data_IF_301333249145
#
_entry.id   IF_301333249145
#
_cell.length_a   1.000
_cell.length_b   1.000
_cell.length_c   1.000
_cell.angle_alpha   90.00
_cell.angle_beta   90.00
_cell.angle_gamma   90.00
#
_symmetry.space_group_name_H-M   'P 1'
#
loop_
_entity.id
_entity.type
_entity.pdbx_description
1 polymer ?
#
# COMPACT_ATOMS: atom_id res chain seq x y z
N UNK A 1 32.64 7.34 25.71
CA UNK A 1 32.85 8.29 24.26
C UNK A 1 34.50 7.79 24.22
N UNK A 2 35.06 7.13 22.79
CA UNK A 2 36.30 6.75 22.59
C UNK A 2 37.04 8.19 21.84
N UNK A 3 38.23 8.35 22.80
CA UNK A 3 38.56 9.85 22.45
C UNK A 3 39.23 9.88 21.18
N UNK A 4 38.82 10.82 20.40
CA UNK A 4 39.70 11.11 19.25
C UNK A 4 41.03 11.82 18.99
N UNK A 5 42.04 11.56 18.84
CA UNK A 5 42.02 10.92 16.80
C UNK A 5 42.03 10.14 16.37
N UNK A 6 41.05 10.10 15.02
CA UNK A 6 41.62 9.26 14.14
C UNK A 6 42.74 9.14 13.93
N UNK A 7 43.57 7.98 14.10
CA UNK A 7 44.69 7.87 13.98
C UNK A 7 44.83 7.03 12.43
N UNK A 8 45.74 7.09 11.66
CA UNK A 8 46.24 6.28 9.83
C UNK A 8 46.02 5.02 9.68
N UNK A 9 46.12 4.83 10.80
CA UNK A 9 46.08 3.18 11.41
C UNK A 9 45.02 2.61 11.83
N UNK A 10 43.85 3.41 12.54
CA UNK A 10 42.26 3.32 12.23
C UNK A 10 41.88 3.46 10.84
N UNK A 11 42.02 4.27 9.82
CA UNK A 11 41.60 4.45 8.81
C UNK A 11 42.08 3.13 7.95
N UNK A 12 42.99 2.25 8.26
CA UNK A 12 43.11 0.90 7.20
C UNK A 12 42.13 0.19 7.20
N UNK A 13 40.95 -0.06 8.49
CA UNK A 13 40.24 -0.61 8.32
C UNK A 13 38.83 0.21 8.22
N UNK A 14 38.49 1.28 7.95
CA UNK A 14 38.09 1.96 7.55
C UNK A 14 36.64 1.65 6.72
N UNK A 15 35.12 1.29 7.09
CA UNK A 15 34.45 1.13 5.74
C UNK A 15 33.75 1.97 5.63
N UNK A 16 33.46 2.45 4.47
CA UNK A 16 32.32 3.37 3.14
C UNK A 16 31.01 2.42 3.51
N UNK A 17 30.08 3.13 4.57
CA UNK A 17 28.65 3.21 4.31
C UNK A 17 27.61 4.29 3.38
N UNK A 18 27.50 3.25 2.19
CA UNK A 18 26.38 4.76 1.50
C UNK A 18 25.25 4.47 1.84
N UNK A 19 25.09 6.42 2.35
CA UNK A 19 23.79 6.01 2.96
C UNK A 19 22.27 6.16 2.14
N UNK A 20 21.66 5.02 2.22
CA UNK A 20 20.85 4.41 1.20
C UNK A 20 19.23 4.20 1.88
N UNK A 21 18.38 4.79 1.58
CA UNK A 21 17.16 4.39 2.45
C UNK A 21 16.18 3.73 0.81
N UNK A 22 15.37 2.36 0.52
CA UNK A 22 14.86 2.21 -0.29
C UNK A 22 13.88 2.79 -0.67
N UNK A 23 13.11 3.84 0.03
CA UNK A 23 12.02 4.66 -0.14
C UNK A 23 12.88 5.97 -0.91
N UNK A 24 14.37 6.01 -1.32
CA UNK A 24 14.79 6.99 -1.94
C UNK A 24 14.75 6.64 -3.11
N UNK A 25 15.16 5.50 -3.05
CA UNK A 25 15.19 5.15 -4.61
C UNK A 25 14.40 4.02 -5.29
N UNK A 26 13.15 4.10 -4.46
CA UNK A 26 11.91 3.47 -4.91
C UNK A 26 11.80 4.48 -6.06
N UNK A 27 11.42 4.03 -7.56
CA UNK A 27 10.56 4.32 -8.83
C UNK A 27 9.65 5.10 -8.34
N UNK A 28 9.13 5.40 -7.84
CA UNK A 28 8.07 6.79 -7.44
C UNK A 28 8.53 8.06 -7.30
N UNK A 29 9.77 7.79 -6.86
CA UNK A 29 10.53 8.90 -6.24
C UNK A 29 11.30 9.38 -8.14
N UNK A 30 11.35 8.37 -8.86
CA UNK A 30 11.86 8.70 -10.02
C UNK A 30 10.76 9.57 -11.19
N UNK A 31 9.40 8.97 -10.84
CA UNK A 31 8.51 9.60 -11.62
C UNK A 31 8.06 11.22 -10.56
N UNK A 32 8.36 10.90 -9.69
CA UNK A 32 8.22 12.43 -8.73
C UNK A 32 9.21 13.35 -9.65
N UNK A 33 10.16 13.21 -10.29
CA UNK A 33 11.22 14.02 -10.08
C UNK A 33 10.62 14.78 -12.13
N UNK A 34 10.04 13.57 -12.50
CA UNK A 34 9.60 14.04 -13.65
C UNK A 34 8.12 14.79 -13.77
N UNK A 35 7.63 14.94 -12.70
CA UNK A 35 6.32 15.94 -12.32
C UNK A 35 7.04 17.16 -12.26
N UNK A 36 8.07 17.51 -11.35
CA UNK A 36 9.01 18.77 -11.72
C UNK A 36 9.21 19.25 -12.68
N UNK A 37 8.64 21.16 -12.64
CA UNK A 37 9.47 21.77 -13.83
C UNK A 37 10.93 22.01 -14.05
N UNK A 38 11.37 21.16 -15.01
CA UNK A 38 12.50 21.58 -15.45
C UNK A 38 13.74 22.35 -15.44
N UNK A 39 13.26 23.37 -14.79
CA UNK A 39 13.67 24.82 -14.51
C UNK A 39 14.19 24.63 -13.09
N UNK A 40 13.22 23.98 -12.40
CA UNK A 40 13.96 23.86 -10.96
C UNK A 40 14.94 22.78 -10.98
N UNK A 41 16.03 22.95 -10.65
CA UNK A 41 17.32 22.21 -11.00
C UNK A 41 17.98 21.70 -9.62
N UNK A 42 16.15 20.94 -8.93
CA UNK A 42 16.40 19.92 -8.28
C UNK A 42 16.23 18.24 -8.49
N UNK A 43 17.48 17.89 -7.68
CA UNK A 43 18.16 16.16 -7.46
C UNK A 43 16.93 15.70 -6.58
N UNK A 44 15.74 15.17 -6.89
CA UNK A 44 15.32 13.93 -5.80
C UNK A 44 15.08 12.70 -5.75
N UNK A 45 16.03 12.26 -6.90
CA UNK A 45 16.08 10.68 -7.18
C UNK A 45 17.21 10.60 -8.04
N UNK A 46 18.24 9.96 -7.21
CA UNK A 46 19.71 9.70 -7.84
C UNK A 46 19.63 8.29 -8.68
N UNK A 47 18.57 7.17 -8.30
CA UNK A 47 18.86 5.61 -8.97
C UNK A 47 20.41 4.97 -7.87
N UNK A 48 19.88 4.11 -7.45
CA UNK A 48 20.87 3.35 -6.32
C UNK A 48 22.21 2.24 -7.41
N UNK A 49 20.80 2.11 -8.16
CA UNK A 49 22.03 1.27 -10.01
C UNK A 49 21.97 2.22 -10.80
N UNK A 50 22.05 1.16 -12.24
CA UNK A 50 21.70 2.13 -13.73
C UNK A 50 20.22 1.51 -13.59
N UNK A 51 19.42 2.47 -14.32
CA UNK A 51 18.21 2.61 -15.01
C UNK A 51 17.65 3.52 -16.17
N UNK A 52 16.57 3.27 -16.28
CA UNK A 52 16.29 4.10 -17.78
C UNK A 52 16.83 5.89 -17.44
N UNK A 53 16.98 6.30 -15.87
CA UNK A 53 17.16 7.75 -16.10
C UNK A 53 19.03 8.14 -16.20
N UNK A 54 19.88 6.87 -15.95
CA UNK A 54 20.60 7.23 -15.37
C UNK A 54 21.50 5.98 -15.75
N UNK A 55 22.48 5.59 -16.68
CA UNK A 55 23.66 4.71 -16.66
C UNK A 55 24.47 4.53 -15.31
N UNK A 56 24.69 5.58 -14.50
CA UNK A 56 25.60 5.86 -13.63
C UNK A 56 24.56 6.24 -12.36
N UNK A 57 24.44 4.59 -11.34
CA UNK A 57 23.84 5.43 -10.03
C UNK A 57 24.72 5.43 -8.78
N UNK A 58 23.85 6.00 -7.82
CA UNK A 58 25.06 6.70 -6.76
C UNK A 58 25.99 5.40 -6.36
N UNK A 59 25.50 4.13 -6.42
CA UNK A 59 26.35 2.78 -6.10
C UNK A 59 27.67 2.78 -7.03
N UNK A 60 26.91 2.76 -8.40
CA UNK A 60 28.43 3.24 -9.12
C UNK A 60 29.64 4.08 -9.08
N UNK A 61 28.81 5.19 -8.75
CA UNK A 61 29.46 6.75 -8.39
C UNK A 61 30.69 6.12 -7.50
N UNK A 62 29.84 5.88 -6.43
CA UNK A 62 30.65 5.53 -4.63
C UNK A 62 31.62 4.45 -4.93
N UNK A 63 31.36 3.34 -6.27
CA UNK A 63 32.38 2.02 -6.64
C UNK A 63 33.58 3.22 -6.93
N UNK A 64 33.48 3.83 -8.47
CA UNK A 64 34.17 4.21 -8.82
C UNK A 64 35.15 5.00 -8.36
N UNK A 65 34.80 6.03 -7.50
CA UNK A 65 35.14 7.05 -6.24
C UNK A 65 36.47 6.06 -5.44
N UNK A 66 35.78 5.42 -4.98
CA UNK A 66 37.13 4.43 -4.14
C UNK A 66 37.76 3.81 -4.83
N UNK A 67 37.58 2.90 -5.64
CA UNK A 67 38.53 2.50 -6.21
C UNK A 67 39.57 3.48 -6.61
N UNK A 68 39.22 4.94 -7.37
CA UNK A 68 40.13 5.88 -7.52
C UNK A 68 40.96 6.29 -6.09
N UNK A 69 39.99 5.51 -5.02
CA UNK A 69 40.69 6.18 -3.42
C UNK A 69 41.73 4.94 -2.98
N UNK A 70 41.94 4.29 -3.79
CA UNK A 70 42.30 2.98 -3.53
C UNK A 70 42.19 1.95 -2.24
N UNK A 71 40.43 1.95 -2.59
CA UNK A 71 39.75 1.12 -1.19
C UNK A 71 39.31 0.35 -1.81
N UNK A 72 39.37 -0.94 -0.87
CA UNK A 72 39.43 -2.33 -1.74
C UNK A 72 37.25 -2.82 -1.67
N UNK A 73 36.98 -3.26 -2.72
CA UNK A 73 35.47 -3.73 -3.14
C UNK A 73 35.00 -4.05 -1.17
N UNK A 74 35.05 -4.74 -0.81
CA UNK A 74 34.95 -5.61 0.38
C UNK A 74 34.94 -4.29 1.97
N UNK A 75 35.71 -3.18 1.74
CA UNK A 75 35.31 -1.91 2.64
C UNK A 75 34.03 -1.13 2.22
N UNK A 76 33.13 -1.58 1.53
CA UNK A 76 31.96 -0.42 1.04
C UNK A 76 31.13 -1.43 0.79
N UNK A 77 30.28 -0.76 1.94
CA UNK A 77 28.68 -1.74 1.92
C UNK A 77 27.60 -0.81 1.57
N UNK A 78 26.36 -1.27 1.67
CA UNK A 78 24.97 -0.20 1.78
C UNK A 78 24.85 -0.13 3.47
N UNK A 79 24.31 1.16 3.73
CA UNK A 79 24.15 1.24 5.14
C UNK A 79 22.50 0.96 5.27
N UNK A 80 22.73 -0.50 5.80
CA UNK A 80 20.98 -1.33 5.99
C UNK A 80 20.38 -0.09 6.82
N UNK A 81 20.58 0.78 7.80
CA UNK A 81 20.07 1.52 8.65
C UNK A 81 18.76 2.75 7.48
N UNK A 82 17.73 1.94 7.68
CA UNK A 82 16.50 1.84 8.41
C UNK A 82 16.17 -0.02 8.68
N UNK A 83 16.51 -0.74 7.78
CA UNK A 83 16.19 -2.11 7.80
C UNK A 83 16.41 -2.71 8.57
N UNK A 84 17.84 -2.49 9.30
CA UNK A 84 18.97 -2.98 9.84
C UNK A 84 18.41 -2.62 11.60
N UNK A 85 18.02 -1.28 11.97
CA UNK A 85 17.13 -1.25 12.75
C UNK A 85 15.85 -1.60 13.27
N UNK A 86 14.80 -1.70 11.96
CA UNK A 86 14.25 -2.37 11.87
C UNK A 86 13.90 -3.85 12.72
N UNK A 87 15.28 -5.03 11.83
CA UNK A 87 15.41 -5.72 12.27
C UNK A 87 16.14 -6.09 13.77
N UNK A 88 16.31 -4.98 14.45
CA UNK A 88 17.07 -4.80 16.14
C UNK A 88 15.88 -4.42 16.93
N UNK A 89 14.82 -3.93 16.50
CA UNK A 89 13.27 -3.64 16.92
C UNK A 89 12.62 -4.76 16.82
N UNK A 90 12.68 -5.37 15.82
CA UNK A 90 11.57 -6.77 15.20
C UNK A 90 12.72 -7.58 16.47
N UNK A 91 13.61 -7.73 16.97
CA UNK A 91 14.59 -8.90 17.46
C UNK A 91 14.03 -8.51 19.26
N UNK A 92 14.21 -7.09 19.22
CA UNK A 92 13.59 -6.65 20.84
C UNK A 92 12.44 -6.75 21.24
N UNK A 93 11.87 -6.85 20.07
CA UNK A 93 9.92 -6.97 20.14
C UNK A 93 9.67 -8.54 20.47
N UNK A 94 10.35 -9.45 19.89
CA UNK A 94 10.55 -10.99 19.75
C UNK A 94 10.86 -11.44 21.16
N UNK A 95 11.75 -10.70 21.50
CA UNK A 95 12.10 -10.70 23.14
C UNK A 95 11.85 -10.07 24.28
N UNK A 96 10.85 -9.59 24.16
CA UNK A 96 9.97 -8.21 25.09
C UNK A 96 8.70 -8.86 25.99
N UNK A 97 8.22 -8.95 26.91
CA UNK A 97 7.39 -9.68 27.51
C UNK A 97 5.99 -9.00 27.42
N UNK A 98 5.24 -9.78 27.23
CA UNK A 98 3.81 -9.71 26.71
C UNK A 98 2.70 -8.37 27.33
N UNK A 99 3.32 -8.63 28.46
CA UNK A 99 2.23 -7.78 29.69
C UNK A 99 2.18 -6.35 29.27
N UNK A 100 3.29 -5.68 29.12
CA UNK A 100 3.28 -4.47 28.72
C UNK A 100 4.12 -3.86 27.26
N UNK A 101 3.42 -3.97 26.47
CA UNK A 101 4.39 -3.26 25.18
C UNK A 101 4.70 -1.67 25.18
N UNK A 102 5.81 -1.34 25.34
CA UNK A 102 6.30 -0.19 25.26
C UNK A 102 4.93 0.93 24.42
N UNK A 103 4.69 2.47 24.45
CA UNK A 103 4.62 2.93 23.55
C UNK A 103 5.22 2.87 22.00
N UNK A 104 6.27 2.84 21.90
CA UNK A 104 7.19 2.65 20.24
C UNK A 104 6.27 1.03 19.98
N UNK A 105 6.44 0.09 20.87
CA UNK A 105 5.77 -1.31 20.35
C UNK A 105 4.14 -1.44 19.91
N UNK A 106 4.05 -0.58 20.84
CA UNK A 106 2.26 -0.35 20.15
C UNK A 106 2.32 0.52 18.64
N UNK A 107 2.72 1.94 18.77
CA UNK A 107 3.27 2.40 17.35
C UNK A 107 3.37 1.59 16.23
N UNK A 108 4.10 0.33 16.41
CA UNK A 108 5.03 -0.43 15.20
C UNK A 108 3.97 -1.76 15.18
N UNK A 109 3.47 -2.19 15.91
CA UNK A 109 2.63 -2.99 16.26
C UNK A 109 1.47 -3.26 15.31
N UNK A 110 0.56 -2.15 14.83
CA UNK A 110 0.19 -2.15 13.89
C UNK A 110 0.75 -2.51 12.37
N UNK A 111 2.12 -2.34 12.19
CA UNK A 111 2.53 -2.89 10.96
C UNK A 111 2.78 -4.02 10.83
N UNK A 112 3.17 -5.14 12.13
CA UNK A 112 2.91 -6.22 12.12
C UNK A 112 1.83 -6.95 12.22
N UNK A 113 0.98 -6.68 12.33
CA UNK A 113 -0.62 -7.03 11.82
C UNK A 113 -0.70 -7.23 10.86
N UNK A 114 -1.58 -8.69 10.17
CA UNK A 114 -2.85 -9.27 11.29
C UNK A 114 -1.74 -10.23 12.15
N UNK A 115 -2.64 -10.12 13.21
CA UNK A 115 -2.12 -10.84 14.33
C UNK A 115 -3.33 -11.93 14.26
N UNK A 116 -3.91 -13.39 14.30
CA UNK A 116 -4.42 -14.79 14.51
C UNK A 116 -4.38 -14.75 15.74
N UNK A 117 -5.58 -15.58 16.28
CA UNK A 117 -5.70 -16.69 17.30
C UNK A 117 -4.91 -17.93 17.04
N UNK A 118 -4.25 -18.76 17.64
CA UNK A 118 -3.70 -20.01 17.86
C UNK A 118 -4.18 -20.60 18.51
N UNK A 119 -4.80 -22.16 18.33
CA UNK A 119 -4.87 -22.62 19.60
C UNK A 119 -4.25 -23.66 19.41
N UNK A 120 -3.15 -23.72 20.66
CA UNK A 120 -2.68 -24.43 20.82
C UNK A 120 -3.19 -26.05 22.27
N UNK A 121 -2.95 -27.32 22.12
CA UNK A 121 -3.66 -28.43 23.02
C UNK A 121 -2.47 -28.87 23.83
N UNK A 122 -2.17 -28.28 24.77
CA UNK A 122 -1.44 -28.39 26.15
C UNK A 122 -1.78 -30.05 26.54
N UNK A 123 -1.03 -30.44 27.57
CA UNK A 123 -1.58 -31.79 28.31
C UNK A 123 -2.68 -30.95 29.24
N UNK A 124 -2.98 -30.00 30.05
CA UNK A 124 -3.47 -29.18 31.04
C UNK A 124 -5.01 -28.62 29.92
N UNK A 125 -5.26 -28.54 29.31
CA UNK A 125 -6.37 -28.36 27.87
C UNK A 125 -5.75 -27.82 27.02
N UNK A 126 -7.05 -26.92 26.14
CA UNK A 126 -6.64 -25.68 25.35
C UNK A 126 -6.37 -24.50 25.50
N UNK A 127 -4.93 -24.18 25.23
CA UNK A 127 -5.08 -22.82 25.58
C UNK A 127 -4.95 -21.83 24.14
N UNK A 128 -5.51 -20.82 24.23
CA UNK A 128 -5.66 -19.73 23.08
C UNK A 128 -4.23 -18.52 23.31
N UNK A 129 -3.68 -18.66 21.64
CA UNK A 129 -2.89 -17.63 22.33
C UNK A 129 -2.85 -16.51 20.78
N UNK A 130 -2.23 -15.47 21.13
CA UNK A 130 -2.05 -14.80 20.04
C UNK A 130 -1.14 -14.96 19.71
N UNK A 131 -0.99 -14.62 17.79
CA UNK A 131 0.21 -14.73 16.92
C UNK A 131 0.11 -13.86 15.69
N UNK A 132 1.31 -13.48 15.40
CA UNK A 132 1.68 -12.52 14.19
C UNK A 132 1.33 -13.54 12.94
N UNK A 133 0.81 -13.19 11.78
CA UNK A 133 0.54 -13.92 11.25
C UNK A 133 1.49 -13.68 10.01
N UNK A 134 2.10 -14.80 9.25
CA UNK A 134 3.42 -14.95 8.14
C UNK A 134 3.56 -13.80 7.32
N UNK A 135 2.67 -13.46 6.67
CA UNK A 135 2.18 -11.98 6.12
C UNK A 135 1.73 -10.79 6.99
N UNK A 136 2.88 -9.88 6.78
CA UNK A 136 2.77 -8.53 7.77
C UNK A 136 1.59 -7.51 7.02
N UNK A 137 1.19 -6.50 7.70
CA UNK A 137 1.28 -4.97 6.61
C UNK A 137 2.34 -4.44 6.05
N UNK A 138 3.60 -4.18 6.91
CA UNK A 138 4.99 -3.59 6.34
C UNK A 138 5.48 -4.57 5.19
N UNK A 139 5.47 -5.90 5.65
CA UNK A 139 5.91 -6.40 3.85
C UNK A 139 4.94 -6.13 2.90
N UNK A 140 3.82 -6.43 3.34
CA UNK A 140 3.16 -6.25 1.87
C UNK A 140 3.02 -4.60 1.32
N UNK A 141 3.01 -3.73 2.39
CA UNK A 141 3.41 -2.35 1.68
C UNK A 141 4.60 -1.98 1.21
N UNK A 142 6.05 -3.55 1.46
CA UNK A 142 7.04 -3.27 1.05
C UNK A 142 6.89 -3.81 -0.43
N UNK A 143 6.17 -4.66 -0.71
CA UNK A 143 6.25 -5.18 -1.60
C UNK A 143 5.29 -4.11 -3.08
N UNK A 144 4.15 -3.32 -2.34
CA UNK A 144 3.85 -2.27 -3.05
C UNK A 144 4.81 -0.98 -3.36
N UNK A 145 5.44 -0.79 -2.92
CA UNK A 145 6.74 0.61 -2.40
C UNK A 145 7.37 0.51 -3.69
N UNK A 146 7.90 -1.08 -3.78
CA UNK A 146 8.92 -1.44 -5.19
C UNK A 146 8.26 -1.56 -6.00
N UNK A 147 7.35 -1.70 -6.40
CA UNK A 147 6.48 -1.34 -7.97
C UNK A 147 5.88 -3.23 -7.77
N UNK A 148 5.62 -4.18 -7.11
CA UNK A 148 4.78 -5.08 -6.88
C UNK A 148 3.56 -4.96 -6.90
N UNK A 149 2.52 -4.19 -7.17
CA UNK A 149 1.64 -3.51 -7.05
C UNK A 149 0.14 -4.99 -7.14
N UNK A 150 0.26 -5.79 -8.03
CA UNK A 150 0.03 -7.35 -8.12
C UNK A 150 0.00 -8.41 -6.65
N UNK A 151 0.83 -8.33 -6.62
CA UNK A 151 1.34 -9.40 -5.47
C UNK A 151 0.97 -8.49 -4.05
N UNK A 152 0.96 -7.48 -3.75
CA UNK A 152 0.44 -6.31 -2.83
C UNK A 152 -0.77 -6.64 -2.69
N UNK A 153 -1.51 -6.58 -3.97
CA UNK A 153 -3.46 -6.40 -3.63
C UNK A 153 -3.72 -8.14 -3.22
N UNK A 154 -2.91 -9.22 -3.72
CA UNK A 154 -3.45 -10.53 -3.35
C UNK A 154 -2.91 -10.50 -1.77
N UNK A 155 -1.71 -9.81 -1.31
CA UNK A 155 -1.36 -10.22 0.21
C UNK A 155 -2.49 -9.26 1.48
N UNK A 156 -2.72 -7.73 0.57
CA UNK A 156 -3.98 -6.98 1.24
C UNK A 156 -5.19 -7.54 1.86
N UNK A 157 -5.67 -8.49 0.68
CA UNK A 157 -6.94 -8.88 1.09
C UNK A 157 -7.19 -9.40 1.99
N UNK A 158 -6.24 -10.75 2.93
CA UNK A 158 -6.39 -11.52 4.39
C UNK A 158 -5.80 -10.44 5.33
N UNK A 159 -5.15 -9.49 5.20
CA UNK A 159 -5.37 -8.43 5.74
C UNK A 159 -6.57 -7.64 6.15
N UNK A 160 -7.27 -7.39 5.23
CA UNK A 160 -8.70 -6.43 5.40
C UNK A 160 -9.43 -7.15 5.87
N UNK A 161 -9.35 -8.52 5.71
CA UNK A 161 -10.84 -9.58 6.60
C UNK A 161 -9.94 -9.68 8.01
N UNK A 162 -8.42 -10.15 8.47
CA UNK A 162 -8.01 -10.49 9.43
C UNK A 162 -9.25 -9.58 10.80
N UNK A 163 -9.31 -8.34 10.65
CA UNK A 163 -10.49 -7.48 11.64
C UNK A 163 -12.27 -8.45 11.86
N UNK A 164 -12.01 -9.15 10.96
CA UNK A 164 -13.70 -9.97 11.01
C UNK A 164 -13.47 -11.16 11.41
N UNK A 165 -12.44 -11.68 11.84
CA UNK A 165 -12.56 -12.57 12.15
C UNK A 165 -13.04 -13.48 13.41
N UNK A 166 -12.80 -12.56 14.98
CA UNK A 166 -13.21 -12.77 15.66
C UNK A 166 -13.82 -11.44 16.55
N UNK A 167 -15.18 -11.29 16.01
CA UNK A 167 -16.46 -10.31 16.25
C UNK A 167 -16.50 -9.96 17.77
N UNK A 168 -16.53 -10.63 18.69
CA UNK A 168 -16.83 -10.73 19.90
C UNK A 168 -15.13 -9.91 20.69
N UNK A 169 -13.82 -10.24 20.46
CA UNK A 169 -12.80 -9.90 21.00
C UNK A 169 -11.98 -9.09 19.67
N UNK A 170 -12.46 -8.46 19.03
CA UNK A 170 -11.43 -7.85 18.10
C UNK A 170 -10.05 -7.21 18.69
N UNK A 171 -8.97 -7.80 17.64
CA UNK A 171 -7.92 -7.22 17.77
C UNK A 171 -7.54 -6.08 17.52
N UNK A 172 -7.59 -5.01 18.53
CA UNK A 172 -7.30 -3.53 17.23
C UNK A 172 -6.11 -3.12 16.37
N UNK A 173 -5.42 -3.64 16.69
CA UNK A 173 -3.97 -3.57 15.81
C UNK A 173 -4.42 -4.14 14.38
N UNK A 174 -5.34 -5.38 14.63
CA UNK A 174 -5.95 -5.94 13.23
C UNK A 174 -7.06 -4.87 12.59
N UNK A 175 -7.82 -4.24 13.14
CA UNK A 175 -8.88 -3.54 12.26
C UNK A 175 -7.61 -2.07 11.76
N UNK A 176 -6.77 -1.41 13.10
CA UNK A 176 -6.11 -0.19 12.32
C UNK A 176 -5.40 -0.83 10.53
N UNK A 177 -4.95 -2.36 10.74
CA UNK A 177 -4.12 -2.59 10.09
C UNK A 177 -5.17 -3.19 8.73
N UNK A 178 -6.33 -3.35 8.82
CA UNK A 178 -7.07 -3.68 7.87
C UNK A 178 -7.50 -2.13 7.37
N UNK A 179 -7.74 -1.30 7.66
CA UNK A 179 -8.04 0.20 7.14
C UNK A 179 -6.82 1.12 6.46
N UNK A 180 -5.58 0.53 6.80
CA UNK A 180 -4.52 0.60 5.81
C UNK A 180 -4.35 0.17 4.93
N UNK A 181 -4.73 -1.07 4.93
CA UNK A 181 -4.55 -2.41 3.95
C UNK A 181 -5.71 -1.99 2.75
N UNK A 182 -7.46 -1.05 3.36
CA UNK A 182 -7.87 -1.00 2.31
C UNK A 182 -7.64 0.50 1.39
N UNK A 183 -6.59 1.71 1.87
CA UNK A 183 -6.43 2.07 1.73
C UNK A 183 -5.16 1.97 0.58
N UNK A 184 -4.08 1.58 1.19
CA UNK A 184 -3.74 1.36 -0.05
C UNK A 184 -3.79 -0.15 -1.23
N UNK A 185 -4.76 -0.98 -0.84
CA UNK A 185 -5.35 -1.59 -2.05
C UNK A 185 -5.92 -0.70 -3.11
N UNK A 186 -6.43 0.47 -2.73
CA UNK A 186 -7.04 1.53 -3.43
C UNK A 186 -6.00 2.08 -3.95
N UNK A 187 -4.77 2.54 -3.51
CA UNK A 187 -3.44 2.79 -4.73
C UNK A 187 -3.17 2.19 -5.40
N UNK A 188 -2.97 0.51 -4.91
CA UNK A 188 -2.05 -0.49 -5.95
C UNK A 188 -3.39 -0.57 -7.40
N UNK A 189 -4.66 -0.11 -7.07
CA UNK A 189 -5.54 -0.57 -8.23
C UNK A 189 -5.23 1.03 -9.32
N UNK A 190 -4.91 2.01 -8.35
CA UNK A 190 -5.14 3.18 -9.00
C UNK A 190 -3.61 3.00 -9.83
N UNK A 191 -2.49 2.31 -9.28
CA UNK A 191 -1.16 2.36 -10.07
C UNK A 191 -1.08 1.51 -11.05
N UNK A 192 -2.28 -0.06 -10.79
CA UNK A 192 -2.60 -0.58 -12.00
C UNK A 192 -3.22 -0.33 -13.03
N UNK A 193 -3.76 0.83 -13.31
CA UNK A 193 -4.73 1.83 -14.15
C UNK A 193 -6.38 0.74 -14.00
N UNK A 194 -6.51 0.52 -13.10
CA UNK A 194 -8.05 0.12 -12.32
C UNK A 194 -8.92 1.48 -12.10
N UNK A 195 -8.78 2.41 -11.83
CA UNK A 195 -9.38 3.77 -11.73
C UNK A 195 -10.73 3.67 -10.91
N UNK A 196 -11.53 2.88 -11.36
CA UNK A 196 -12.62 2.22 -10.91
C UNK A 196 -13.18 1.59 -10.10
N UNK A 197 -11.99 0.85 -9.71
CA UNK A 197 -11.87 -0.19 -8.62
C UNK A 197 -11.10 0.71 -7.82
N UNK A 198 -10.11 1.27 -7.06
CA UNK A 198 -10.11 2.66 -6.55
C UNK A 198 -11.14 3.09 -5.94
N UNK A 199 -11.72 3.73 -6.98
CA UNK A 199 -12.67 4.34 -6.31
C UNK A 199 -13.64 3.71 -5.02
N UNK A 200 -14.32 2.65 -5.67
CA UNK A 200 -15.15 1.72 -4.94
C UNK A 200 -14.19 0.75 -3.98
N UNK A 201 -13.55 0.72 -3.60
CA UNK A 201 -12.19 0.36 -2.61
C UNK A 201 -12.53 1.48 -1.29
N UNK A 202 -11.85 2.53 -1.95
CA UNK A 202 -12.17 3.62 -1.57
C UNK A 202 -13.30 4.47 -0.65
N UNK A 203 -14.22 4.86 -1.53
CA UNK A 203 -15.27 5.25 -0.87
C UNK A 203 -15.84 4.11 0.19
N UNK A 204 -15.48 2.86 -0.37
CA UNK A 204 -15.86 2.27 1.20
C UNK A 204 -15.84 2.32 2.61
N UNK A 205 -14.05 2.14 2.45
CA UNK A 205 -13.27 2.57 3.56
C UNK A 205 -13.55 3.97 4.28
N UNK A 206 -13.59 4.58 3.47
CA UNK A 206 -13.88 6.45 4.02
C UNK A 206 -15.29 5.98 4.44
N UNK A 207 -16.35 5.45 3.96
CA UNK A 207 -17.72 5.09 4.87
C UNK A 207 -17.51 4.40 6.33
N UNK A 208 -16.42 3.59 6.33
CA UNK A 208 -16.34 2.36 7.28
C UNK A 208 -15.34 3.10 8.30
N UNK A 209 -14.40 4.16 8.08
CA UNK A 209 -13.08 4.50 9.18
C UNK A 209 -12.33 5.87 8.23
N UNK A 210 -13.20 6.92 8.47
CA UNK A 210 -12.76 8.27 8.29
C UNK A 210 -11.65 8.59 8.87
N UNK A 211 -11.88 7.92 10.60
CA UNK A 211 -10.38 9.02 10.98
C UNK A 211 -9.45 8.48 10.70
N UNK A 212 -9.12 6.89 10.54
CA UNK A 212 -7.59 6.36 10.46
C UNK A 212 -7.25 6.11 9.03
N UNK A 213 -6.43 6.90 8.52
CA UNK A 213 -5.81 7.31 7.28
C UNK A 213 -6.50 7.62 6.32
N UNK A 214 -7.74 8.27 7.03
CA UNK A 214 -8.74 9.06 6.19
C UNK A 214 -8.38 10.36 5.18
N UNK A 215 -6.98 11.36 5.66
CA UNK A 215 -6.59 12.18 4.76
C UNK A 215 -5.91 11.17 3.41
N UNK A 216 -4.94 10.33 3.60
CA UNK A 216 -4.74 9.69 2.45
C UNK A 216 -5.41 8.66 1.42
N UNK A 217 -6.38 7.88 2.29
CA UNK A 217 -7.55 7.50 1.45
C UNK A 217 -8.03 8.44 0.68
N UNK A 218 -8.92 10.01 1.10
CA UNK A 218 -9.50 11.01 0.18
C UNK A 218 -8.71 11.22 -1.01
N UNK A 219 -7.47 11.74 -0.58
CA UNK A 219 -6.67 11.91 -1.58
C UNK A 219 -6.57 11.31 -2.51
N UNK A 220 -6.30 10.11 -2.62
CA UNK A 220 -6.25 8.37 -3.31
C UNK A 220 -7.12 8.57 -4.22
N UNK A 221 -8.67 8.84 -3.17
CA UNK A 221 -9.94 8.64 -3.61
C UNK A 221 -10.24 10.18 -5.56
N UNK A 222 -9.86 11.72 -4.66
CA UNK A 222 -9.62 12.43 -5.62
C UNK A 222 -8.94 12.05 -6.47
N UNK A 223 -7.67 11.74 -6.57
CA UNK A 223 -6.56 11.27 -8.01
C UNK A 223 -7.16 9.89 -8.88
N UNK A 224 -8.18 9.20 -8.16
CA UNK A 224 -8.97 8.07 -8.79
C UNK A 224 -10.18 8.70 -9.79
N UNK A 225 -10.58 9.92 -9.11
CA UNK A 225 -11.68 10.36 -9.97
C UNK A 225 -11.24 11.23 -10.93
N UNK A 226 -10.19 12.12 -10.87
CA UNK A 226 -9.01 13.01 -12.19
C UNK A 226 -8.67 11.27 -12.88
N UNK A 227 -8.41 10.25 -13.12
CA UNK A 227 -7.91 9.41 -13.75
C UNK A 227 -9.45 9.05 -14.62
N UNK A 228 -10.46 9.23 -14.17
CA UNK A 228 -11.40 8.68 -14.46
C UNK A 228 -11.92 10.05 -15.71
N UNK A 229 -11.27 11.47 -15.21
CA UNK A 229 -11.45 12.28 -15.92
C UNK A 229 -13.54 12.88 -15.38
N UNK A 230 -13.44 12.41 -13.70
CA UNK A 230 -15.00 13.04 -13.20
C UNK A 230 -14.31 14.36 -12.02
N UNK A 231 -13.53 15.43 -13.18
CA UNK A 231 -13.52 16.34 -12.57
C UNK A 231 -14.71 16.94 -11.38
N UNK A 232 -16.14 16.75 -11.56
CA UNK A 232 -16.76 17.13 -10.82
C UNK A 232 -16.85 16.82 -9.77
N UNK A 233 -16.82 15.51 -9.63
CA UNK A 233 -16.73 14.70 -8.21
C UNK A 233 -15.38 14.93 -7.53
N UNK A 234 -14.25 15.32 -8.44
CA UNK A 234 -13.35 15.43 -7.86
C UNK A 234 -13.39 17.07 -6.94
N UNK A 235 -13.24 17.93 -7.33
CA UNK A 235 -14.06 19.04 -6.78
C UNK A 235 -15.18 18.76 -5.36
N UNK A 236 -15.91 18.27 -5.81
CA UNK A 236 -17.23 18.06 -4.92
C UNK A 236 -16.46 17.55 -3.57
N UNK A 237 -15.73 16.54 -3.89
CA UNK A 237 -14.73 15.86 -2.19
C UNK A 237 -14.27 17.26 -2.01
N UNK A 238 -13.34 17.99 -2.58
CA UNK A 238 -12.50 19.27 -1.86
C UNK A 238 -13.45 20.35 -1.35
N UNK A 239 -14.38 20.44 -1.51
CA UNK A 239 -15.59 21.16 -1.23
C UNK A 239 -15.84 21.09 0.18
N UNK A 240 -16.27 19.62 0.16
CA UNK A 240 -16.90 19.23 1.37
C UNK A 240 -16.16 18.58 2.55
N UNK A 241 -14.80 18.88 2.27
CA UNK A 241 -13.28 18.90 3.45
C UNK A 241 -13.83 19.76 4.33
N UNK A 242 -13.42 19.80 5.45
CA UNK A 242 -12.93 20.40 6.81
C UNK A 242 -12.34 21.29 6.44
N UNK A 243 -12.49 22.66 7.06
CA UNK A 243 -11.30 23.96 6.13
C UNK A 243 -9.78 23.59 6.56
N UNK A 244 -9.65 22.77 7.82
CA UNK A 244 -8.30 22.70 8.78
C UNK A 244 -7.90 21.67 7.50
N UNK A 245 -8.57 20.27 7.12
CA UNK A 245 -8.05 19.46 6.11
C UNK A 245 -7.60 20.23 4.93
N UNK A 246 -8.35 21.26 4.21
CA UNK A 246 -8.58 21.81 3.10
C UNK A 246 -6.85 22.27 2.57
N UNK A 247 -6.02 21.74 2.60
CA UNK A 247 -4.34 22.10 2.22
C UNK A 247 -4.68 23.27 0.53
N UNK A 248 -3.73 24.56 1.01
CA UNK A 248 -3.56 25.32 -0.28
C UNK A 248 -3.62 24.24 -1.66
N UNK A 249 -2.68 23.59 -1.38
CA UNK A 249 -2.76 22.69 -2.49
C UNK A 249 -3.71 22.48 -3.22
N UNK A 250 -4.67 21.82 -2.58
CA UNK A 250 -6.53 21.19 -3.04
C UNK A 250 -7.41 22.00 -3.58
N UNK A 251 -7.06 23.16 -2.78
CA UNK A 251 -7.53 24.47 -3.24
C UNK A 251 -7.38 24.98 -4.58
N UNK A 252 -5.99 25.01 -4.92
CA UNK A 252 -5.44 25.54 -6.24
C UNK A 252 -6.08 24.56 -7.19
N UNK A 253 -5.85 23.19 -6.85
CA UNK A 253 -6.28 22.07 -7.93
C UNK A 253 -8.05 21.95 -8.35
N UNK A 254 -8.63 22.33 -7.15
CA UNK A 254 -10.04 22.27 -7.51
C UNK A 254 -10.64 23.60 -8.42
N UNK A 255 -9.73 24.88 -7.95
CA UNK A 255 -10.23 25.89 -9.37
C UNK A 255 -9.69 25.31 -10.68
N UNK A 256 -9.02 24.60 -10.98
CA UNK A 256 -7.98 24.26 -12.38
C UNK A 256 -9.11 23.12 -12.56
N UNK A 257 -9.37 22.35 -11.90
CA UNK A 257 -10.35 20.91 -12.46
C UNK A 257 -11.65 21.55 -12.66
N UNK A 258 -12.36 22.68 -11.91
CA UNK A 258 -13.74 23.21 -12.28
C UNK A 258 -13.55 24.16 -13.71
N UNK A 259 -12.36 24.40 -14.01
CA UNK A 259 -12.38 24.69 -15.11
C UNK A 259 -11.94 23.76 -16.59
N UNK A 260 -12.39 22.37 -16.22
CA UNK A 260 -12.11 21.41 -17.00
C UNK A 260 -13.73 20.75 -16.89
N UNK A 261 -14.41 21.21 -16.12
CA UNK A 261 -15.88 20.33 -15.95
C UNK A 261 -16.18 21.28 -17.39
N UNK A 262 -16.84 20.32 -18.23
CA UNK A 262 -17.16 20.44 -19.48
C UNK A 262 -18.21 21.59 -19.36
N UNK A 263 -18.39 22.77 -19.62
CA UNK A 263 -19.59 23.53 -19.98
C UNK A 263 -20.99 22.75 -20.17
N UNK A 264 -22.00 22.48 -19.09
CA UNK A 264 -22.79 22.08 -19.87
C UNK A 264 -23.83 23.09 -20.89
N UNK A 265 -23.23 22.48 -22.15
CA UNK A 265 -24.19 23.62 -22.85
C UNK A 265 -25.57 23.81 -22.50
N UNK A 266 -25.48 25.00 -22.33
CA UNK A 266 -27.20 25.12 -22.01
C UNK A 266 -27.90 24.93 -22.68
N UNK A 267 -28.84 23.84 -22.24
CA UNK A 267 -30.09 22.89 -23.13
C UNK A 267 -30.44 24.16 -24.25
N UNK A 268 -30.31 23.81 -25.18
CA UNK A 268 -31.27 24.67 -26.04
C UNK A 268 -31.41 23.37 -26.91
N UNK A 269 -32.57 22.51 -26.34
CA UNK A 269 -33.23 21.70 -27.62
C UNK A 269 -33.98 21.00 -26.92
N UNK A 270 -35.17 21.26 -26.30
CA UNK A 270 -36.07 20.27 -26.00
C UNK A 270 -37.65 21.31 -26.01
N UNK A 271 -37.80 22.03 -27.23
CA UNK A 271 -39.01 22.37 -27.17
C UNK A 271 -39.19 22.00 -28.71
N UNK A 272 -39.86 21.41 -29.05
CA UNK A 272 -40.64 20.66 -30.28
C UNK A 272 -40.48 19.06 -30.54
N UNK A 273 -41.11 18.26 -29.80
CA UNK A 273 -42.36 17.93 -30.68
C UNK A 273 -43.24 17.15 -29.83
N UNK A 274 -44.62 17.12 -30.26
CA UNK A 274 -45.55 16.53 -29.32
C UNK A 274 -45.82 15.67 -30.12
N UNK A 275 -46.61 14.72 -29.93
CA UNK A 275 -47.56 13.65 -30.52
C UNK A 275 -46.40 12.11 -30.86
N UNK A 276 -46.73 11.28 -30.74
CA UNK A 276 -48.02 10.85 -31.01
C UNK A 276 -48.23 9.02 -29.74
N UNK A 277 -49.40 8.50 -29.62
CA UNK A 277 -49.55 6.99 -29.53
C UNK A 277 -49.14 6.18 -29.34
N UNK A 278 -49.35 4.94 -27.65
CA UNK A 278 -49.96 4.15 -27.66
C UNK A 278 -49.38 3.06 -27.73
N UNK A 279 -49.71 1.94 -26.73
CA UNK A 279 -49.70 0.72 -26.68
C UNK A 279 -48.18 0.10 -26.41
N UNK A 280 -48.26 -0.52 -25.02
CA UNK A 280 -48.77 -2.08 -24.18
C UNK A 280 -48.58 -3.11 -25.27
N UNK A 281 -47.63 -3.80 -25.00
CA UNK A 281 -47.53 -5.34 -24.76
C UNK A 281 -46.73 -6.10 -24.06
N UNK A 282 -46.36 -6.59 -23.06
CA UNK A 282 -45.72 -7.46 -22.60
C UNK A 282 -46.36 -8.88 -22.88
N UNK A 283 -45.32 -10.07 -23.15
CA UNK A 283 -45.20 -11.23 -23.09
C UNK A 283 -44.14 -11.75 -22.41
N UNK A 284 -45.00 -12.27 -20.94
CA UNK A 284 -43.65 -13.42 -20.43
C UNK A 284 -43.78 -14.78 -21.22
N UNK A 285 -43.14 -15.49 -21.33
CA UNK A 285 -42.10 -16.89 -20.82
C UNK A 285 -41.57 -17.54 -21.78
N UNK A 286 -40.87 -18.81 -21.75
CA UNK A 286 -40.86 -19.73 -20.50
C UNK A 286 -39.40 -19.99 -19.86
N UNK A 287 -39.44 -20.52 -19.05
CA UNK A 287 -38.17 -21.17 -17.67
C UNK A 287 -37.61 -21.95 -18.85
N UNK A 288 -36.56 -21.95 -19.33
CA UNK A 288 -35.14 -23.04 -19.71
C UNK A 288 -34.41 -24.16 -18.30
N UNK A 289 -34.62 -25.46 -17.93
CA UNK A 289 -34.56 -26.38 -17.24
C UNK A 289 -32.98 -26.40 -17.06
N UNK A 290 -32.39 -26.65 -15.53
CA UNK A 290 -31.37 -26.93 -15.31
C UNK A 290 -30.98 -28.32 -15.57
N UNK A 291 -30.16 -28.60 -16.13
CA UNK A 291 -29.49 -29.93 -16.17
C UNK A 291 -28.84 -30.88 -14.56
N UNK A 292 -29.01 -32.08 -14.64
CA UNK A 292 -28.96 -32.32 -13.38
C UNK A 292 -27.05 -32.70 -13.21
N UNK A 293 -26.85 -32.91 -12.13
CA UNK A 293 -25.79 -32.70 -10.93
C UNK A 293 -25.02 -33.91 -11.36
N UNK A 294 -23.62 -34.75 -11.86
CA UNK A 294 -22.95 -35.61 -11.50
C UNK A 294 -23.33 -36.15 -10.40
N UNK A 295 -23.33 -37.66 -10.63
CA UNK A 295 -23.06 -38.33 -9.16
C UNK A 295 -21.85 -38.57 -8.32
N UNK A 296 -21.28 -38.02 -7.88
CA UNK A 296 -20.35 -38.57 -6.77
C UNK A 296 -19.85 -39.58 -6.13
N UNK A 297 -19.77 -41.25 -6.60
CA UNK A 297 -20.24 -41.57 -6.36
C UNK A 297 -18.41 -42.28 -5.70
N UNK A 298 -18.15 -41.96 -4.59
CA UNK A 298 -16.66 -42.26 -4.25
C UNK A 298 -16.32 -44.12 -4.27
N UNK A 299 -15.34 -44.79 -4.40
CA UNK A 299 -15.08 -46.31 -4.06
C UNK A 299 -14.34 -46.04 -2.86
N UNK A 300 -14.64 -46.62 -1.31
CA UNK A 300 -14.02 -46.96 -0.20
C UNK A 300 -12.71 -48.28 -0.71
N UNK A 301 -11.77 -48.16 -0.09
CA UNK A 301 -10.87 -49.31 -0.18
C UNK A 301 -9.18 -48.97 -0.61
N UNK A 302 -8.21 -49.41 -0.05
CA UNK A 302 -7.95 -49.91 1.13
C UNK A 302 -6.52 -49.79 1.51
N UNK A 303 -5.98 -50.11 2.97
CA UNK A 303 -4.68 -50.84 3.18
C UNK A 303 -3.43 -51.12 2.22
N UNK A 304 -2.24 -50.91 2.64
CA UNK A 304 -0.93 -51.35 1.68
C UNK A 304 0.38 -50.79 2.20
N UNK A 305 0.56 -51.02 3.71
CA UNK A 305 2.18 -50.52 4.01
C UNK A 305 2.91 -52.10 3.82
N UNK A 306 4.06 -51.86 3.21
CA UNK A 306 4.97 -52.96 3.25
C UNK A 306 6.50 -52.12 3.91
N UNK A 307 6.88 -52.75 4.45
CA UNK A 307 8.44 -52.55 5.55
C UNK A 307 9.84 -51.81 4.29
#
# INVERSE_FOLDING_TARGET
GMPYPLTSESLKNARIRVIASPEQFAPRIASLRFLLPAEIGFEIYRGFGENELRENGIWTKARDVAQSAGWSWDHISLWDYPIEQQRQLELALATASPEQPSPIVRMFGIFKAPYKYMVEMTPEGQTVHIAPSDTTLRYVRTKQLIGQHGDALKDYLPIRTASQSYVNNPIMENTVAANYAAVWSGLCQLETGRPSSAVRTLERFLASAPSQGGRAGVQALIQSYIRQQNYSRAVSIVDTLPDQLKSRRDRWYAERWRKLIPEQSPSKELEKEHSDKTTNENPTKPAAEDPPLPDDSAPTETSGVPE
#
